data_IF_815490963493
#
_entry.id   IF_815490963493
#
_cell.length_a   1.000
_cell.length_b   1.000
_cell.length_c   1.000
_cell.angle_alpha   90.00
_cell.angle_beta   90.00
_cell.angle_gamma   90.00
#
_symmetry.space_group_name_H-M   'P 1'
#
loop_
_entity.id
_entity.type
_entity.pdbx_description
1 polymer ?
#
# COMPACT_ATOMS: atom_id res chain seq x y z
N UNK A 1 15.68 -6.45 4.22
CA UNK A 1 15.18 -5.14 4.06
C UNK A 1 15.51 -4.30 2.85
N UNK A 2 14.54 -3.48 2.11
CA UNK A 2 14.89 -2.91 0.78
C UNK A 2 14.02 -1.79 0.96
N UNK A 3 15.29 -1.01 0.65
CA UNK A 3 15.04 0.59 0.99
C UNK A 3 14.33 1.07 -0.51
N UNK A 4 13.07 1.82 -0.36
CA UNK A 4 11.83 1.96 -1.47
C UNK A 4 12.23 3.54 -1.60
N UNK A 5 12.95 4.46 -0.65
CA UNK A 5 12.64 5.46 -0.49
C UNK A 5 13.56 6.72 -1.81
N UNK A 6 13.93 5.99 -3.08
CA UNK A 6 14.74 6.55 -4.20
C UNK A 6 13.37 7.29 -4.57
N UNK A 7 13.61 8.19 -5.12
CA UNK A 7 12.75 9.13 -6.11
C UNK A 7 12.45 8.40 -7.37
N UNK A 8 13.53 7.87 -7.40
CA UNK A 8 13.48 6.77 -9.56
C UNK A 8 12.36 5.96 -9.16
N UNK A 9 12.02 5.16 -7.89
CA UNK A 9 11.13 4.21 -7.66
C UNK A 9 9.97 4.73 -7.70
N UNK A 10 9.11 4.60 -8.64
CA UNK A 10 7.53 5.19 -8.76
C UNK A 10 6.51 4.14 -7.87
N UNK A 11 6.82 3.03 -7.44
CA UNK A 11 5.92 2.59 -6.30
C UNK A 11 6.18 3.01 -5.11
N UNK A 12 6.96 3.99 -4.74
CA UNK A 12 7.14 4.52 -3.54
C UNK A 12 5.86 5.47 -3.19
N UNK A 13 5.15 5.82 -3.86
CA UNK A 13 4.02 6.81 -4.13
C UNK A 13 2.49 5.66 -3.85
N UNK A 14 3.03 4.56 -3.66
CA UNK A 14 1.43 3.68 -3.72
C UNK A 14 1.11 3.86 -2.13
N UNK A 15 -0.43 3.95 -2.30
CA UNK A 15 -0.11 4.12 -0.63
C UNK A 15 -1.22 2.74 -0.14
N UNK A 16 -1.58 2.94 1.40
CA UNK A 16 -1.99 1.83 1.85
C UNK A 16 -3.94 1.68 1.90
N UNK A 17 -3.98 0.70 1.64
CA UNK A 17 -5.65 0.18 1.96
C UNK A 17 -6.16 -1.05 2.75
N UNK A 18 -7.01 -0.68 3.91
CA UNK A 18 -7.33 -1.44 4.71
C UNK A 18 -8.21 -2.62 3.69
N UNK A 19 -8.58 -2.57 2.74
CA UNK A 19 -9.23 -2.75 1.72
C UNK A 19 -9.01 -3.34 -0.23
N UNK A 20 -7.45 -2.97 -0.29
CA UNK A 20 -6.59 -2.78 -1.27
C UNK A 20 -7.14 -3.60 -2.80
N UNK A 21 -6.87 -2.93 -3.74
CA UNK A 21 -6.35 -3.39 -5.28
C UNK A 21 -5.43 -4.25 -5.78
N UNK A 22 -4.33 -3.86 -4.60
CA UNK A 22 -3.07 -4.44 -5.05
C UNK A 22 -2.58 -5.41 -3.92
N UNK A 23 -2.08 -6.55 -3.93
CA UNK A 23 -0.84 -7.34 -3.36
C UNK A 23 0.80 -6.97 -3.94
N UNK A 24 1.41 -7.74 -2.36
CA UNK A 24 2.79 -7.41 -3.05
C UNK A 24 3.69 -9.02 -2.88
N UNK A 25 4.42 -9.13 -3.72
CA UNK A 25 5.33 -10.35 -3.94
C UNK A 25 6.60 -10.10 -3.91
N UNK A 26 7.60 -10.85 -3.20
CA UNK A 26 9.06 -10.55 -3.42
C UNK A 26 9.66 -11.26 -4.15
N UNK A 27 9.98 -11.54 -5.51
CA UNK A 27 10.91 -12.51 -5.94
C UNK A 27 12.09 -12.17 -6.78
N UNK A 28 13.10 -12.72 -6.12
CA UNK A 28 14.52 -12.40 -6.50
C UNK A 28 14.96 -11.15 -5.76
N UNK A 29 14.55 -11.28 -4.92
CA UNK A 29 14.82 -9.90 -4.11
C UNK A 29 14.46 -8.77 -4.74
N UNK A 30 12.94 -8.54 -5.61
CA UNK A 30 12.60 -7.75 -6.11
C UNK A 30 10.78 -7.48 -5.53
N UNK A 31 10.47 -6.43 -5.52
CA UNK A 31 9.20 -6.42 -4.80
C UNK A 31 8.26 -5.62 -6.29
N UNK A 32 7.14 -6.70 -6.12
CA UNK A 32 6.20 -6.77 -7.83
C UNK A 32 5.02 -6.57 -6.47
N UNK A 33 4.32 -5.16 -7.82
CA UNK A 33 2.99 -5.09 -7.06
C UNK A 33 1.94 -5.30 -8.13
N UNK A 34 1.45 -6.28 -7.81
CA UNK A 34 0.52 -7.19 -8.63
C UNK A 34 -0.97 -7.04 -7.86
N UNK A 35 -1.98 -6.47 -9.13
CA UNK A 35 -3.62 -6.09 -9.27
C UNK A 35 -4.30 -7.54 -8.95
N UNK A 36 -4.97 -7.55 -7.57
CA UNK A 36 -5.52 -8.52 -7.59
C UNK A 36 -7.21 -8.15 -6.86
N UNK A 37 -7.76 -7.59 -8.61
CA UNK A 37 -8.86 -6.94 -8.81
C UNK A 37 -8.49 -6.08 -10.13
N UNK A 38 -9.98 -5.85 -10.80
CA UNK A 38 -9.87 -4.87 -11.94
C UNK A 38 -10.08 -4.08 -11.08
N UNK A 39 -9.06 -3.02 -11.90
CA UNK A 39 -8.50 -1.58 -11.43
C UNK A 39 -8.54 -0.70 -13.11
N UNK A 40 -9.45 0.41 -12.78
CA UNK A 40 -10.02 1.16 -14.26
C UNK A 40 -8.88 2.06 -14.43
N UNK A 41 -8.86 2.80 -15.68
CA UNK A 41 -8.25 4.06 -15.65
C UNK A 41 -8.19 5.50 -14.88
N UNK A 42 -7.41 5.54 -14.06
CA UNK A 42 -7.84 6.60 -13.01
C UNK A 42 -7.97 6.12 -11.36
N UNK A 43 -8.08 4.99 -11.43
CA UNK A 43 -8.12 4.51 -10.36
C UNK A 43 -6.83 4.23 -9.30
N UNK A 44 -6.76 4.94 -8.10
CA UNK A 44 -5.54 4.39 -6.91
C UNK A 44 -5.50 3.39 -6.94
N UNK A 45 -3.84 3.06 -7.18
CA UNK A 45 -3.14 1.75 -6.81
C UNK A 45 -2.71 1.44 -5.41
N UNK A 46 -3.06 0.52 -4.58
CA UNK A 46 -2.99 0.41 -3.11
C UNK A 46 -2.58 -0.69 -2.22
N UNK A 47 -2.33 -0.75 -1.61
CA UNK A 47 -2.04 -2.46 -1.17
C UNK A 47 -1.72 -2.03 0.34
N UNK A 48 -1.73 -3.15 0.95
CA UNK A 48 -1.35 -3.52 3.01
C UNK A 48 -0.25 -3.55 3.18
N UNK A 49 0.40 -2.37 3.62
CA UNK A 49 1.45 -1.98 4.37
C UNK A 49 1.76 -2.98 5.21
N UNK A 50 1.56 -4.16 5.72
CA UNK A 50 1.28 -4.83 6.78
C UNK A 50 1.43 -4.30 8.00
N UNK A 51 1.20 -5.62 8.91
CA UNK A 51 0.64 -5.13 10.66
C UNK A 51 2.23 -4.41 11.09
N UNK A 52 3.39 -4.97 10.54
CA UNK A 52 4.84 -4.94 11.13
C UNK A 52 4.86 -3.18 10.97
N UNK A 53 5.14 -2.71 9.46
CA UNK A 53 5.37 -1.81 9.07
C UNK A 53 4.32 -1.07 9.95
N UNK A 54 3.02 -0.61 9.72
CA UNK A 54 2.11 -0.20 10.14
C UNK A 54 2.51 -0.15 12.02
N UNK A 55 2.72 -1.06 12.85
CA UNK A 55 2.89 -0.86 14.08
C UNK A 55 4.37 -0.12 14.79
N UNK A 56 5.83 -0.43 13.88
CA UNK A 56 7.09 0.33 14.55
C UNK A 56 6.57 1.80 12.94
N UNK A 57 6.18 2.02 11.96
CA UNK A 57 6.34 3.34 11.52
C UNK A 57 4.71 4.28 11.91
N UNK A 58 3.65 3.40 11.91
CA UNK A 58 1.83 4.76 11.60
C UNK A 58 1.28 4.23 12.76
N UNK A 59 1.73 3.28 14.29
CA UNK A 59 1.03 2.99 14.78
C UNK A 59 -0.03 4.48 15.75
N UNK A 60 0.68 5.71 16.01
CA UNK A 60 0.87 6.89 16.21
C UNK A 60 -0.40 7.47 15.93
N UNK A 61 -0.91 7.12 14.13
CA UNK A 61 -1.62 7.77 13.30
C UNK A 61 -3.05 7.20 12.76
N UNK A 62 -4.03 7.05 13.38
CA UNK A 62 -5.12 6.69 12.89
C UNK A 62 -5.21 6.69 10.98
N UNK A 63 -5.38 5.37 10.67
CA UNK A 63 -5.12 4.81 9.54
C UNK A 63 -6.42 5.84 8.52
N UNK A 64 -6.02 6.28 7.54
CA UNK A 64 -6.77 7.63 6.24
C UNK A 64 -6.95 6.95 5.12
N UNK A 65 -6.79 5.48 5.18
CA UNK A 65 -7.17 5.11 3.77
C UNK A 65 -9.18 5.27 3.37
N UNK A 66 -9.02 4.94 2.77
CA UNK A 66 -10.93 5.11 1.82
C UNK A 66 -11.83 4.64 2.76
N UNK A 67 -11.32 3.43 2.69
CA UNK A 67 -12.67 2.32 3.79
C UNK A 67 -12.39 2.40 5.02
N UNK A 68 -11.16 3.21 5.59
CA UNK A 68 -11.35 3.64 7.23
C UNK A 68 -11.94 4.41 7.05
N UNK A 69 -12.33 5.31 6.56
CA UNK A 69 -13.02 7.22 6.80
C UNK A 69 -14.07 6.82 6.31
N UNK A 70 -14.46 5.71 5.44
CA UNK A 70 -16.13 5.54 5.28
C UNK A 70 -16.66 4.81 6.51
N UNK A 71 -16.16 4.20 7.55
CA UNK A 71 -16.67 3.64 8.70
C UNK A 71 -16.87 4.88 9.70
N UNK A 72 -16.77 6.06 9.34
CA UNK A 72 -16.55 6.80 10.65
C UNK A 72 -17.47 8.15 10.27
N UNK A 73 -18.72 7.55 9.01
CA UNK A 73 -19.75 8.26 8.84
C UNK A 73 -20.69 7.59 9.05
#
# INVERSE_FOLDING_TARGET
MIDGSARSNTARYINHSCKPNCEVDIIGGRVFVKAIKRIEAGEELNYDYGKEYFDEYIKDMPCRCAYCKSKNN
#
